data_IF_484038414730
#
_entry.id   IF_484038414730
#
_cell.length_a   1.000
_cell.length_b   1.000
_cell.length_c   1.000
_cell.angle_alpha   90.00
_cell.angle_beta   90.00
_cell.angle_gamma   90.00
#
_symmetry.space_group_name_H-M   'P 1'
#
loop_
_entity.id
_entity.type
_entity.pdbx_description
1 polymer ?
#
# COMPACT_ATOMS: atom_id res chain seq x y z
N UNK A 1 83.05 37.80 0.53
CA UNK A 1 81.17 38.32 0.99
C UNK A 1 81.34 37.74 -0.86
N UNK A 2 79.52 36.72 -0.63
CA UNK A 2 78.74 36.42 -1.09
C UNK A 2 78.12 35.21 -1.49
N UNK A 3 76.80 35.33 -0.33
CA UNK A 3 75.84 34.37 -1.20
C UNK A 3 74.38 34.40 -0.05
N UNK A 4 73.97 35.47 0.41
CA UNK A 4 72.54 35.71 0.44
C UNK A 4 71.59 35.60 -0.47
N UNK A 5 71.75 35.65 -1.45
CA UNK A 5 70.70 35.90 -2.60
C UNK A 5 69.76 34.46 -2.81
N UNK A 6 71.04 32.92 -3.09
CA UNK A 6 70.94 32.08 -3.29
C UNK A 6 70.06 31.15 -2.46
N UNK A 7 69.98 31.49 -0.93
CA UNK A 7 69.09 30.69 0.27
C UNK A 7 68.08 31.70 -0.08
N UNK A 8 67.69 33.05 -0.30
CA UNK A 8 66.82 33.38 -0.29
C UNK A 8 65.59 33.61 -1.50
N UNK A 9 66.35 32.85 -2.94
CA UNK A 9 65.35 32.70 -3.91
C UNK A 9 64.95 31.13 -3.67
N UNK A 10 65.77 30.23 -2.67
CA UNK A 10 65.07 29.10 -3.02
C UNK A 10 64.32 28.82 -1.70
N UNK A 11 64.14 29.56 -0.58
CA UNK A 11 63.16 30.00 0.10
C UNK A 11 61.79 30.91 -0.08
N UNK A 12 62.12 31.76 -1.31
CA UNK A 12 60.79 32.23 -2.00
C UNK A 12 60.15 31.52 -2.94
N UNK A 13 61.01 30.49 -3.64
CA UNK A 13 60.65 29.16 -4.48
C UNK A 13 59.27 28.28 -3.11
N UNK A 14 59.65 27.71 -2.47
CA UNK A 14 59.44 26.87 -1.53
C UNK A 14 58.04 27.86 -0.97
N UNK A 15 58.44 28.74 -0.32
CA UNK A 15 56.78 29.71 -0.04
C UNK A 15 55.53 30.30 -1.45
N UNK A 16 56.16 30.28 -2.54
CA UNK A 16 55.40 29.88 -3.63
C UNK A 16 54.89 28.94 -4.01
N UNK A 17 55.08 27.82 -3.70
CA UNK A 17 54.79 26.59 -4.11
C UNK A 17 53.82 26.18 -3.07
N UNK A 18 54.00 26.78 -1.76
CA UNK A 18 52.91 26.46 -0.68
C UNK A 18 51.74 27.68 -0.38
N UNK A 19 52.17 28.36 -1.04
CA UNK A 19 51.11 29.98 -1.43
C UNK A 19 50.16 28.96 -2.05
N UNK A 20 50.22 27.94 -3.30
CA UNK A 20 49.67 27.59 -4.52
C UNK A 20 49.57 26.69 -4.10
N UNK A 21 50.06 25.40 -3.29
CA UNK A 21 49.35 24.36 -2.57
C UNK A 21 48.51 25.27 -2.15
N UNK A 22 47.84 25.64 -1.16
CA UNK A 22 47.36 26.15 0.02
C UNK A 22 45.91 26.93 -0.93
N UNK A 23 46.02 27.04 -1.95
CA UNK A 23 45.14 28.22 -2.74
C UNK A 23 43.96 26.72 -3.17
N UNK A 24 44.73 25.87 -3.81
CA UNK A 24 43.91 25.01 -4.32
C UNK A 24 43.54 24.17 -3.64
N UNK A 25 43.78 23.89 -1.92
CA UNK A 25 43.05 22.84 -1.10
C UNK A 25 42.43 23.89 -0.69
N UNK A 26 42.41 24.79 -0.58
CA UNK A 26 41.59 25.99 -0.40
C UNK A 26 39.97 25.91 -1.23
N UNK A 27 40.18 25.65 -2.74
CA UNK A 27 39.27 25.85 -3.63
C UNK A 27 38.69 24.88 -3.63
N UNK A 28 39.94 23.87 -3.38
CA UNK A 28 39.15 22.02 -3.22
C UNK A 28 38.26 21.75 -2.48
N UNK A 29 38.32 22.49 -0.79
CA UNK A 29 37.67 22.48 0.04
C UNK A 29 36.82 23.35 0.09
N UNK A 30 36.54 24.52 -0.28
CA UNK A 30 35.37 25.39 -1.11
C UNK A 30 34.36 24.44 -1.98
N UNK A 31 34.73 23.70 -3.02
CA UNK A 31 34.33 23.10 -4.22
C UNK A 31 33.83 22.05 -3.40
N UNK A 32 34.18 21.55 -2.29
CA UNK A 32 33.38 20.07 -1.66
C UNK A 32 32.52 20.71 -0.77
N UNK A 33 32.81 21.75 -0.16
CA UNK A 33 31.97 22.38 0.90
C UNK A 33 29.98 22.22 -0.01
N UNK A 34 30.57 23.18 -1.12
CA UNK A 34 30.01 23.91 -1.83
C UNK A 34 28.38 22.46 -2.38
N UNK A 35 29.11 21.54 -3.13
CA UNK A 35 28.79 20.28 -3.24
C UNK A 35 28.00 20.17 -2.68
N UNK A 36 28.62 19.66 -1.34
CA UNK A 36 27.89 18.98 0.12
C UNK A 36 26.76 19.52 0.29
N UNK A 37 26.66 20.95 0.43
CA UNK A 37 25.73 21.90 0.61
C UNK A 37 24.58 22.04 -0.23
N UNK A 38 24.87 21.79 -1.18
CA UNK A 38 23.67 21.79 -2.52
C UNK A 38 23.45 20.00 -2.47
N UNK A 39 24.35 19.08 -2.32
CA UNK A 39 22.93 18.00 -1.80
C UNK A 39 22.19 17.95 -0.39
N UNK A 40 22.74 18.38 0.59
CA UNK A 40 22.29 18.16 1.47
C UNK A 40 20.75 19.03 1.60
N UNK A 41 20.84 20.13 0.60
CA UNK A 41 19.57 21.37 0.12
C UNK A 41 18.51 20.67 -0.05
N UNK A 42 19.21 19.95 -1.56
CA UNK A 42 18.62 18.87 -2.59
C UNK A 42 17.63 17.75 -1.72
N UNK A 43 18.41 16.73 -0.89
CA UNK A 43 17.84 15.79 -0.09
C UNK A 43 16.83 17.13 0.76
N UNK A 44 16.85 17.89 1.62
CA UNK A 44 16.19 18.22 2.52
C UNK A 44 14.60 19.15 1.48
N UNK A 45 14.90 19.18 0.47
CA UNK A 45 13.92 19.76 -0.41
C UNK A 45 12.99 19.48 -1.17
N UNK A 46 14.09 17.83 -1.11
CA UNK A 46 13.00 16.70 -1.84
C UNK A 46 11.74 16.05 -0.65
N UNK A 47 12.39 16.03 0.80
CA UNK A 47 11.59 15.66 1.54
C UNK A 47 10.72 16.51 1.88
N UNK A 48 11.31 17.88 2.10
CA UNK A 48 9.79 18.70 2.55
C UNK A 48 8.65 18.89 1.18
N UNK A 49 9.17 19.03 -0.05
CA UNK A 49 8.26 18.86 -1.38
C UNK A 49 7.01 17.56 -0.85
N UNK A 50 8.00 16.51 -0.42
CA UNK A 50 7.20 15.20 -0.85
C UNK A 50 6.30 15.37 0.34
N UNK A 51 6.65 15.33 1.47
CA UNK A 51 5.31 16.53 2.64
C UNK A 51 4.22 16.99 2.53
N UNK A 52 4.68 17.97 1.63
CA UNK A 52 3.46 18.96 1.52
C UNK A 52 3.00 18.21 0.07
N UNK A 53 3.25 17.94 -0.83
CA UNK A 53 2.32 17.21 -1.98
C UNK A 53 1.36 15.76 -1.39
N UNK A 54 2.00 15.28 -0.54
CA UNK A 54 1.52 14.20 0.24
C UNK A 54 0.02 14.80 1.10
N UNK A 55 0.35 15.79 2.29
CA UNK A 55 -0.39 16.51 2.57
C UNK A 55 -1.57 17.33 1.74
N UNK A 56 -1.37 17.59 0.92
CA UNK A 56 -1.73 18.55 -0.04
C UNK A 56 -2.85 17.45 -0.96
N UNK A 57 -2.65 16.17 -1.52
CA UNK A 57 -3.39 15.38 -1.81
C UNK A 57 -4.33 14.46 -1.18
N UNK A 58 -3.75 14.20 -0.07
CA UNK A 58 -4.69 13.75 1.21
C UNK A 58 -5.68 14.45 1.34
N UNK A 59 -5.70 16.13 1.53
CA UNK A 59 -6.95 17.18 1.68
C UNK A 59 -7.46 16.72 0.33
N UNK A 60 -7.19 16.67 -0.65
CA UNK A 60 -8.04 16.68 -1.85
C UNK A 60 -8.87 15.04 -2.05
N UNK A 61 -8.15 14.49 -1.10
CA UNK A 61 -9.04 12.85 -1.21
C UNK A 61 -10.12 13.14 0.02
N UNK A 62 -9.66 13.58 1.00
CA UNK A 62 -10.71 13.72 1.81
C UNK A 62 -11.95 14.30 1.48
N UNK A 63 -11.72 15.28 0.28
CA UNK A 63 -12.35 16.43 -0.16
C UNK A 63 -13.49 15.81 -1.74
N UNK A 64 -12.72 14.57 -1.81
CA UNK A 64 -13.47 13.24 -2.93
C UNK A 64 -14.34 12.72 -2.46
N UNK A 65 -15.17 12.09 -3.48
CA UNK A 65 -16.38 11.35 -2.98
C UNK A 65 -15.80 9.78 -3.51
N UNK A 66 -15.91 8.88 -3.04
CA UNK A 66 -15.14 7.12 -2.63
C UNK A 66 -15.79 7.42 -3.96
N UNK A 67 -16.75 7.11 -4.91
CA UNK A 67 -16.94 6.84 -6.29
C UNK A 67 -16.25 7.66 -7.01
N UNK A 68 -15.58 9.23 -6.81
CA UNK A 68 -15.26 9.51 -8.16
C UNK A 68 -13.79 9.51 -7.77
N UNK A 69 -13.20 8.13 -7.29
CA UNK A 69 -11.76 7.83 -7.68
C UNK A 69 -11.48 6.63 -8.49
N UNK A 70 -10.71 7.15 -9.27
CA UNK A 70 -10.40 6.04 -10.61
C UNK A 70 -11.34 6.15 -11.30
N UNK A 71 -11.39 4.90 -12.45
CA UNK A 71 -13.03 4.88 -12.88
C UNK A 71 -14.14 4.55 -12.79
N UNK A 72 -15.06 4.96 -13.35
CA UNK A 72 -16.75 4.22 -12.88
C UNK A 72 -16.23 2.88 -13.28
N UNK A 73 -17.38 2.34 -12.83
CA UNK A 73 -17.44 0.57 -13.10
C UNK A 73 -17.61 0.04 -14.67
N UNK A 74 -18.23 0.37 -14.91
CA UNK A 74 -18.54 0.45 -16.42
C UNK A 74 -16.82 0.57 -17.06
N UNK A 75 -15.92 1.80 -16.94
CA UNK A 75 -15.32 2.02 -17.60
C UNK A 75 -13.88 1.30 -17.38
N UNK A 76 -13.86 0.89 -15.86
CA UNK A 76 -13.16 -0.03 -15.58
C UNK A 76 -13.74 -1.86 -15.69
N UNK A 77 -14.71 -2.21 -16.54
CA UNK A 77 -14.94 -3.32 -17.03
C UNK A 77 -14.92 -4.12 -15.66
N UNK A 78 -15.91 -3.84 -14.46
CA UNK A 78 -15.68 -4.25 -13.42
C UNK A 78 -17.24 -5.46 -13.61
N UNK A 79 -17.21 -6.92 -13.50
CA UNK A 79 -17.82 -8.48 -13.80
C UNK A 79 -19.13 -7.71 -12.55
N UNK A 80 -20.05 -8.60 -12.98
CA UNK A 80 -20.90 -9.22 -11.65
C UNK A 80 -20.21 -9.72 -10.88
N UNK A 81 -21.26 -9.45 -9.13
CA UNK A 81 -20.49 -10.25 -7.82
C UNK A 81 -20.52 -11.60 -8.17
N UNK A 82 -19.90 -12.01 -7.70
CA UNK A 82 -19.72 -13.89 -7.67
C UNK A 82 -19.72 -13.84 -6.33
N UNK A 83 -20.58 -15.00 -5.71
CA UNK A 83 -20.92 -16.00 -4.62
C UNK A 83 -20.62 -17.30 -4.53
N UNK A 84 -19.72 -17.87 -3.38
CA UNK A 84 -19.86 -19.28 -3.63
C UNK A 84 -19.89 -19.13 -1.91
N UNK A 85 -20.49 -20.65 -1.54
CA UNK A 85 -20.59 -21.41 -0.28
C UNK A 85 -19.11 -21.17 0.64
N UNK A 86 -18.68 -20.34 1.79
CA UNK A 86 -17.52 -20.75 2.51
C UNK A 86 -17.62 -22.11 3.21
N UNK A 87 -16.64 -22.73 3.54
CA UNK A 87 -15.80 -23.59 4.55
C UNK A 87 -14.57 -23.35 5.10
N UNK A 88 -14.54 -24.06 6.38
CA UNK A 88 -13.38 -23.65 7.13
C UNK A 88 -13.75 -22.42 8.05
N UNK A 89 -14.86 -22.26 8.30
CA UNK A 89 -14.66 -21.03 9.50
C UNK A 89 -14.41 -21.40 10.77
N UNK A 90 -13.41 -20.34 11.10
CA UNK A 90 -13.45 -20.66 12.37
C UNK A 90 -11.46 -21.84 12.31
N UNK A 91 -11.57 -21.93 11.55
CA UNK A 91 -10.44 -23.02 11.02
C UNK A 91 -8.81 -22.43 11.40
N UNK A 92 -8.80 -21.90 12.05
CA UNK A 92 -7.16 -20.87 13.11
C UNK A 92 -5.63 -22.14 12.73
N UNK A 93 -5.09 -22.00 12.03
CA UNK A 93 -3.59 -22.32 11.86
C UNK A 93 -2.29 -21.81 12.38
N UNK A 94 -1.34 -22.39 12.85
CA UNK A 94 -0.54 -21.62 13.33
C UNK A 94 1.03 -21.55 12.31
N UNK A 95 1.17 -20.95 11.17
CA UNK A 95 1.76 -20.92 10.50
C UNK A 95 2.01 -21.82 9.27
N UNK A 96 1.15 -22.65 8.95
CA UNK A 96 0.88 -23.59 7.87
C UNK A 96 1.17 -23.08 6.96
N UNK A 97 1.47 -23.63 5.53
CA UNK A 97 1.03 -22.93 4.50
C UNK A 97 -0.27 -23.42 3.90
N UNK A 98 -1.21 -22.72 3.26
CA UNK A 98 -2.45 -23.21 2.88
C UNK A 98 -2.54 -23.02 1.19
N UNK A 99 -3.17 -24.33 0.88
CA UNK A 99 -2.99 -23.66 -0.74
C UNK A 99 -4.94 -23.50 -0.97
N UNK A 100 -4.92 -22.34 -1.40
CA UNK A 100 -6.65 -21.70 -1.31
C UNK A 100 -7.21 -22.26 -2.66
N UNK A 101 -6.62 -23.19 -3.63
CA UNK A 101 -7.08 -24.01 -4.65
C UNK A 101 -8.05 -25.52 -4.28
N UNK A 102 -7.52 -25.51 -2.66
CA UNK A 102 -8.68 -26.63 -2.43
C UNK A 102 -9.63 -26.50 -2.12
N UNK A 103 -9.55 -25.17 -1.73
CA UNK A 103 -11.33 -24.07 -1.39
C UNK A 103 -11.69 -23.45 -2.22
N UNK A 104 -11.53 -23.93 -3.58
CA UNK A 104 -12.10 -23.23 -5.28
C UNK A 104 -11.50 -21.63 -5.32
N UNK A 105 -11.08 -20.72 -4.26
CA UNK A 105 -11.09 -19.53 -3.57
C UNK A 105 -9.30 -19.08 -4.28
N UNK A 106 -9.70 -17.90 -5.14
CA UNK A 106 -8.29 -17.09 -6.14
C UNK A 106 -8.73 -16.24 -6.50
N UNK A 107 -8.11 -15.00 -6.10
CA UNK A 107 -7.66 -14.58 -4.76
C UNK A 107 -9.14 -15.56 -3.61
N UNK A 108 -8.48 -15.71 -2.13
CA UNK A 108 -9.53 -15.88 -1.45
C UNK A 108 -10.49 -14.97 -0.54
N UNK A 109 -11.63 -15.28 -0.50
CA UNK A 109 -12.44 -14.84 0.34
C UNK A 109 -12.93 -15.09 1.72
N UNK A 110 -12.41 -16.69 1.53
CA UNK A 110 -12.26 -17.12 3.36
C UNK A 110 -11.74 -18.69 2.54
N UNK A 111 -11.86 -19.48 4.11
CA UNK A 111 -10.93 -20.46 4.58
C UNK A 111 -10.11 -20.89 5.77
N UNK A 112 -9.52 -21.79 5.78
CA UNK A 112 -8.48 -21.83 7.15
C UNK A 112 -7.87 -20.52 6.71
N UNK A 113 -7.40 -20.19 7.71
CA UNK A 113 -6.23 -18.80 7.83
C UNK A 113 -5.78 -18.74 9.30
N UNK A 114 -4.48 -18.00 9.32
CA UNK A 114 -3.68 -18.14 10.03
C UNK A 114 -4.31 -17.54 11.71
N UNK A 115 -3.65 -18.06 12.93
CA UNK A 115 -4.67 -17.62 14.09
C UNK A 115 -4.02 -15.78 14.40
N UNK A 116 -2.96 -15.68 13.77
CA UNK A 116 -2.49 -14.33 13.56
C UNK A 116 -3.12 -13.13 12.61
N UNK A 117 -3.59 -12.19 12.56
CA UNK A 117 -4.42 -11.36 11.89
C UNK A 117 -3.15 -10.38 10.90
N UNK A 118 -3.18 -9.60 9.68
CA UNK A 118 -2.35 -8.71 9.63
C UNK A 118 -2.84 -7.31 10.53
N UNK A 119 -2.40 -6.40 10.72
CA UNK A 119 -2.20 -5.33 11.59
C UNK A 119 -3.57 -4.42 11.04
N UNK A 120 -4.55 -4.82 11.82
CA UNK A 120 -5.42 -4.17 11.94
C UNK A 120 -5.50 -2.44 11.69
N UNK A 121 -6.75 -1.89 10.82
CA UNK A 121 -6.62 -0.49 10.10
C UNK A 121 -5.45 -0.18 9.26
N UNK A 122 -4.37 -0.91 9.20
CA UNK A 122 -3.55 -0.51 7.98
C UNK A 122 -4.30 -1.12 6.55
N UNK A 123 -4.50 -0.01 5.87
CA UNK A 123 -5.63 -0.42 4.34
C UNK A 123 -4.46 -0.30 3.43
N UNK A 124 -3.42 -0.28 3.32
CA UNK A 124 -2.48 -0.89 2.19
C UNK A 124 -1.12 -1.20 2.07
N UNK A 125 -0.78 -2.36 1.13
CA UNK A 125 0.34 -3.16 1.53
C UNK A 125 0.80 -3.41 0.04
N UNK A 126 2.41 -3.01 -0.29
CA UNK A 126 3.27 -3.50 -1.14
C UNK A 126 3.87 -4.58 -1.15
N UNK A 127 4.37 -4.90 -2.10
CA UNK A 127 4.97 -6.77 -2.20
C UNK A 127 6.00 -6.62 -1.41
N UNK A 128 6.79 -5.40 -0.92
CA UNK A 128 7.76 -5.75 -0.10
C UNK A 128 7.18 -6.20 1.58
N UNK A 129 6.62 -5.87 1.99
CA UNK A 129 5.94 -5.69 3.07
C UNK A 129 4.07 -5.86 3.39
N UNK A 130 3.52 -6.65 2.35
CA UNK A 130 2.31 -7.61 2.53
C UNK A 130 2.96 -8.43 2.80
N UNK A 131 1.87 -8.94 4.28
CA UNK A 131 1.74 -10.24 5.47
C UNK A 131 1.34 -11.22 4.25
N UNK A 132 1.37 -12.60 4.92
CA UNK A 132 0.98 -13.83 4.21
C UNK A 132 -0.70 -14.10 3.97
N UNK A 133 -1.05 -14.15 3.08
CA UNK A 133 -2.46 -14.02 2.39
C UNK A 133 -3.35 -14.90 3.40
N UNK A 134 -2.87 -16.06 4.10
CA UNK A 134 -3.39 -16.31 5.22
C UNK A 134 -3.69 -15.10 6.87
N UNK A 135 -2.79 -13.99 6.53
CA UNK A 135 -3.04 -13.52 7.60
C UNK A 135 -4.10 -12.66 6.87
N UNK A 136 -4.53 -11.95 5.95
CA UNK A 136 -5.19 -11.46 4.95
C UNK A 136 -6.86 -12.06 5.42
N UNK A 137 -6.64 -13.22 5.16
CA UNK A 137 -8.07 -14.20 4.93
C UNK A 137 -8.84 -13.86 6.95
N UNK A 138 -7.84 -13.99 7.89
CA UNK A 138 -8.15 -13.52 8.99
C UNK A 138 -9.31 -12.52 8.99
N UNK A 139 -8.19 -11.27 8.52
CA UNK A 139 -8.89 -10.04 8.29
C UNK A 139 -10.63 -9.68 7.69
N UNK A 140 -10.69 -11.29 6.53
CA UNK A 140 -12.08 -11.34 6.07
C UNK A 140 -12.80 -11.79 6.86
N UNK A 141 -12.50 -12.80 7.73
CA UNK A 141 -13.33 -13.39 8.59
C UNK A 141 -13.76 -12.17 9.93
N UNK A 142 -13.19 -10.80 10.00
CA UNK A 142 -13.24 -9.97 10.85
C UNK A 142 -14.07 -8.60 10.30
N UNK A 143 -14.40 -9.49 8.90
CA UNK A 143 -15.58 -8.19 7.81
C UNK A 143 -14.80 -6.72 7.20
N UNK A 144 -13.18 -7.47 7.17
CA UNK A 144 -12.47 -6.51 6.37
C UNK A 144 -13.27 -6.81 4.45
N UNK A 145 -13.01 -5.47 3.83
CA UNK A 145 -12.81 -6.15 2.30
C UNK A 145 -11.30 -5.98 2.00
N UNK A 146 -10.95 -7.12 1.17
CA UNK A 146 -9.64 -7.08 0.49
C UNK A 146 -9.73 -6.87 -0.85
N UNK A 147 -9.14 -5.57 -1.31
CA UNK A 147 -8.72 -5.18 -2.75
C UNK A 147 -7.29 -5.97 -2.93
N UNK A 148 -7.68 -7.20 -3.87
CA UNK A 148 -6.15 -7.44 -4.78
C UNK A 148 -5.93 -7.19 -6.14
N UNK A 149 -4.30 -6.46 -6.18
CA UNK A 149 -4.15 -6.53 -7.52
C UNK A 149 -3.34 -7.09 -7.59
N UNK A 150 -3.04 -7.08 -9.26
CA UNK A 150 -1.88 -7.82 -10.23
C UNK A 150 -0.87 -7.34 -9.90
N UNK A 151 0.61 -7.67 -11.07
CA UNK A 151 1.47 -7.10 -11.31
C UNK A 151 0.98 -6.18 -12.68
N UNK A 152 0.21 -6.31 -13.52
CA UNK A 152 -0.48 -5.46 -14.30
C UNK A 152 -0.50 -3.53 -13.61
N UNK A 153 -1.45 -3.92 -12.41
CA UNK A 153 -1.75 -2.99 -11.64
C UNK A 153 -0.18 -2.03 -11.05
N UNK A 154 0.50 -3.22 -10.51
CA UNK A 154 1.58 -2.87 -9.65
C UNK A 154 2.63 -1.97 -10.71
N UNK A 155 2.57 -2.17 -11.95
CA UNK A 155 3.27 -1.83 -12.93
C UNK A 155 3.00 -0.41 -13.46
N UNK A 156 2.11 -0.38 -13.23
CA UNK A 156 1.51 1.17 -13.69
C UNK A 156 1.34 2.40 -12.49
N UNK A 157 1.90 3.48 -12.61
CA UNK A 157 1.80 4.66 -11.34
C UNK A 157 0.11 5.28 -11.53
N UNK A 158 0.15 5.27 -12.80
CA UNK A 158 -1.16 6.14 -12.38
C UNK A 158 -2.73 5.13 -11.86
N UNK A 159 -2.88 3.79 -11.98
CA UNK A 159 -3.91 3.03 -11.35
C UNK A 159 -3.01 2.18 -10.37
N UNK A 160 -1.69 2.30 -9.98
CA UNK A 160 -1.31 2.50 -8.25
C UNK A 160 -1.81 3.56 -7.13
N UNK A 161 -1.72 4.80 -8.22
CA UNK A 161 -1.49 5.91 -7.43
C UNK A 161 -3.56 6.26 -6.78
N UNK A 162 -4.29 5.69 -8.20
CA UNK A 162 -5.51 5.18 -7.43
C UNK A 162 -6.06 4.50 -6.67
N UNK A 163 -4.91 3.19 -6.62
CA UNK A 163 -5.20 1.83 -5.49
C UNK A 163 -4.82 2.78 -3.59
N UNK A 164 -3.51 3.59 -4.02
CA UNK A 164 -3.59 4.63 -2.66
C UNK A 164 -4.54 5.39 -2.14
N UNK A 165 -5.08 5.88 -3.11
CA UNK A 165 -6.18 6.78 -3.03
C UNK A 165 -7.35 6.19 -2.64
N UNK A 166 -7.88 5.22 -2.99
CA UNK A 166 -8.83 4.21 -2.52
C UNK A 166 -8.53 4.17 -1.00
N UNK A 167 -7.61 3.51 -0.68
CA UNK A 167 -6.94 2.82 0.81
C UNK A 167 -6.88 4.19 1.79
N UNK A 168 -6.32 5.43 1.34
CA UNK A 168 -6.50 6.34 1.97
C UNK A 168 -8.06 6.45 2.73
N UNK A 169 -9.29 6.73 1.69
CA UNK A 169 -10.21 6.55 2.53
C UNK A 169 -10.57 6.42 3.40
N UNK A 170 -10.10 5.25 3.76
CA UNK A 170 -10.59 4.27 4.04
C UNK A 170 -9.50 4.55 6.21
N UNK A 171 -8.16 4.83 6.13
CA UNK A 171 -7.65 5.18 7.02
C UNK A 171 -8.19 5.92 8.25
N UNK A 172 -8.73 5.36 8.79
CA UNK A 172 -9.11 5.78 10.66
C UNK A 172 -7.66 6.59 10.94
N UNK A 173 -8.38 8.07 10.97
CA UNK A 173 -7.58 8.79 11.93
C UNK A 173 -7.80 8.14 13.36
N UNK A 174 -7.73 9.24 14.41
CA UNK A 174 -8.13 8.71 16.05
C UNK A 174 -9.28 8.90 16.27
N UNK A 175 -10.28 7.73 15.72
CA UNK A 175 -11.53 7.99 15.28
C UNK A 175 -12.02 6.77 16.46
N UNK A 176 -12.19 7.44 17.88
CA UNK A 176 -12.62 6.62 18.40
C UNK A 176 -14.32 6.24 18.97
N UNK A 177 -14.98 6.81 18.24
CA UNK A 177 -16.22 6.43 18.24
C UNK A 177 -17.09 5.66 16.71
N UNK A 178 -17.12 4.44 16.45
CA UNK A 178 -17.47 4.08 16.33
C UNK A 178 -19.17 3.40 16.42
N UNK A 179 -19.73 4.65 16.34
CA UNK A 179 -21.16 4.57 16.32
C UNK A 179 -22.29 4.24 15.02
N UNK A 180 -21.67 4.66 14.03
CA UNK A 180 -22.02 4.72 12.38
C UNK A 180 -21.82 3.77 11.73
N UNK A 181 -22.34 2.97 10.75
CA UNK A 181 -22.13 2.00 9.31
C UNK A 181 -21.06 2.90 8.73
N UNK A 182 -20.68 3.65 7.92
CA UNK A 182 -19.97 4.36 7.93
C UNK A 182 -18.41 4.35 8.30
N UNK A 183 -18.57 5.15 9.78
CA UNK A 183 -17.58 4.66 10.67
C UNK A 183 -16.91 3.51 10.86
N UNK A 184 -17.75 2.40 11.10
CA UNK A 184 -17.31 1.12 11.33
C UNK A 184 -16.75 0.53 10.24
N UNK A 185 -17.35 0.89 8.80
CA UNK A 185 -16.67 0.44 7.14
C UNK A 185 -15.40 1.14 7.58
N UNK A 186 -15.32 2.51 8.10
CA UNK A 186 -14.05 2.95 8.01
C UNK A 186 -12.90 2.13 8.74
N UNK A 187 -11.68 2.01 8.33
CA UNK A 187 -10.21 0.69 8.62
C UNK A 187 -10.58 -0.73 8.24
N UNK A 188 -12.29 -1.59 7.82
CA UNK A 188 -12.22 -2.39 7.07
C UNK A 188 -12.09 -2.43 5.84
N UNK A 189 -10.92 -1.85 5.26
CA UNK A 189 -10.61 -2.02 3.67
C UNK A 189 -9.09 -2.53 3.89
N UNK A 190 -8.78 -3.26 3.22
CA UNK A 190 -7.36 -3.07 2.56
C UNK A 190 -6.59 -3.43 0.87
N UNK A 191 -6.20 -2.41 0.80
CA UNK A 191 -5.37 -3.16 -0.72
C UNK A 191 -4.15 -3.61 -0.60
N UNK A 192 -4.05 -5.15 -0.96
CA UNK A 192 -2.79 -5.92 -0.97
C UNK A 192 -2.36 -6.57 -2.52
N UNK A 193 -0.98 -6.60 -3.18
CA UNK A 193 -1.05 -7.27 -3.93
C UNK A 193 -0.62 -8.84 -4.03
N UNK A 194 -1.43 -9.20 -5.41
CA UNK A 194 -0.91 -10.83 -5.35
C UNK A 194 -0.24 -10.68 -6.63
N UNK A 195 0.99 -11.82 -5.95
CA UNK A 195 1.62 -12.15 -7.02
C UNK A 195 2.26 -13.64 -7.32
N UNK A 196 2.79 -13.84 -8.23
CA UNK A 196 3.06 -15.41 -9.16
C UNK A 196 3.21 -16.34 -8.15
N UNK A 197 3.61 -16.12 -6.52
CA UNK A 197 3.81 -16.65 -5.31
C UNK A 197 2.37 -17.19 -4.41
N UNK A 198 1.32 -16.73 -5.15
CA UNK A 198 -0.11 -16.55 -4.43
C UNK A 198 -0.43 -17.57 -5.25
N UNK A 199 -0.58 -17.54 -6.41
CA UNK A 199 -0.65 -18.49 -7.33
C UNK A 199 -1.71 -17.26 -8.38
N UNK A 200 -2.35 -18.08 -9.53
CA UNK A 200 -3.05 -17.58 -10.70
C UNK A 200 -4.04 -16.61 -10.56
N UNK A 201 -3.72 -15.43 -10.98
CA UNK A 201 -5.05 -14.07 -11.08
C UNK A 201 -5.80 -14.39 -11.90
N UNK A 202 -7.35 -14.18 -11.93
CA UNK A 202 -8.06 -14.38 -12.96
C UNK A 202 -7.55 -13.05 -14.16
N UNK A 203 -7.69 -14.43 -15.27
CA UNK A 203 -6.95 -13.98 -16.38
C UNK A 203 -7.47 -12.51 -17.16
N UNK A 204 -8.87 -12.14 -16.80
CA UNK A 204 -9.53 -11.01 -17.33
C UNK A 204 -9.97 -9.56 -16.38
N UNK A 205 -8.69 -9.80 -15.27
CA UNK A 205 -8.81 -8.77 -14.25
C UNK A 205 -7.71 -8.43 -13.91
N UNK A 206 -7.61 -7.54 -13.55
CA UNK A 206 -6.18 -6.99 -12.77
C UNK A 206 -6.59 -6.47 -11.15
N UNK A 207 -7.87 -6.17 -10.59
CA UNK A 207 -8.54 -6.03 -9.48
C UNK A 207 -9.17 -6.83 -9.23
N UNK A 208 -9.11 -7.41 -8.15
CA UNK A 208 -10.07 -8.02 -7.30
C UNK A 208 -10.70 -7.62 -6.07
N UNK A 209 -12.27 -7.76 -5.81
CA UNK A 209 -12.43 -7.36 -4.65
C UNK A 209 -13.01 -8.51 -4.17
N UNK A 210 -12.53 -8.87 -2.44
CA UNK A 210 -13.12 -10.20 -1.78
C UNK A 210 -13.18 -9.76 -0.41
N UNK A 211 -14.47 -10.24 0.11
CA UNK A 211 -15.48 -9.74 1.44
C UNK A 211 -15.81 -12.04 1.75
N UNK A 212 -15.61 -11.36 3.35
CA UNK A 212 -15.96 -13.16 3.63
C UNK A 212 -17.54 -12.61 4.68
N UNK A 213 -18.54 -13.01 3.93
CA UNK A 213 -20.19 -12.59 4.13
C UNK A 213 -20.81 -13.29 4.93
N UNK A 214 -21.52 -13.13 6.04
CA UNK A 214 -21.82 -14.49 7.12
C UNK A 214 -23.52 -14.81 6.54
N UNK A 215 -24.22 -13.94 5.98
CA UNK A 215 -25.50 -14.41 5.14
C UNK A 215 -25.09 -14.20 3.99
N UNK A 216 -26.38 -14.54 3.07
CA UNK A 216 -26.65 -14.34 1.60
C UNK A 216 -27.42 -15.59 1.15
N UNK A 217 -27.59 -15.67 -0.24
CA UNK A 217 -28.38 -16.12 -0.94
C UNK A 217 -27.19 -17.88 -0.82
N UNK A 218 -26.10 -17.88 -1.58
CA UNK A 218 -24.95 -19.00 -0.91
C UNK A 218 -24.66 -19.03 0.06
N UNK A 219 -24.88 -18.32 1.04
CA UNK A 219 -24.35 -18.55 2.60
C UNK A 219 -24.51 -19.81 3.20
N UNK A 220 -23.84 -20.70 3.50
CA UNK A 220 -23.27 -21.98 4.21
C UNK A 220 -23.93 -21.64 5.85
N UNK A 221 -24.46 -22.42 6.28
CA UNK A 221 -24.95 -21.97 7.82
C UNK A 221 -23.74 -22.16 8.85
N UNK A 222 -23.66 -21.31 9.86
CA UNK A 222 -21.90 -21.15 10.46
C UNK A 222 -20.61 -21.39 9.60
N UNK A 223 -21.21 -21.27 8.31
CA UNK A 223 -19.89 -20.83 8.03
C UNK A 223 -19.33 -19.35 6.63
N UNK A 224 -20.90 -19.03 6.22
CA UNK A 224 -21.10 -18.17 5.19
C UNK A 224 -20.62 -18.21 3.86
N UNK A 225 -20.64 -17.43 3.40
CA UNK A 225 -20.01 -16.83 1.63
C UNK A 225 -18.83 -16.22 1.39
N UNK A 226 -18.08 -16.55 0.68
CA UNK A 226 -16.92 -15.79 -0.39
C UNK A 226 -17.74 -15.00 -1.38
N UNK A 227 -17.57 -13.50 -1.57
CA UNK A 227 -17.78 -12.78 -2.34
C UNK A 227 -16.63 -12.11 -3.11
N UNK A 228 -17.08 -12.18 -4.50
CA UNK A 228 -15.93 -11.50 -5.44
C UNK A 228 -16.69 -10.25 -6.37
N UNK A 229 -15.61 -9.37 -6.53
CA UNK A 229 -15.96 -8.81 -7.80
C UNK A 229 -14.63 -8.58 -8.37
N UNK A 230 -14.76 -8.66 -9.24
CA UNK A 230 -13.78 -8.55 -10.54
C UNK A 230 -13.76 -7.00 -11.09
N UNK A 231 -12.34 -6.58 -11.75
CA UNK A 231 -12.47 -5.62 -12.85
C UNK A 231 -11.11 -5.75 -13.60
N UNK A 232 -11.23 -5.00 -14.80
CA UNK A 232 -9.96 -4.59 -14.91
C UNK A 232 -8.79 -3.20 -14.74
N UNK A 233 -9.65 -2.02 -14.29
CA UNK A 233 -8.99 -1.48 -13.24
C UNK A 233 -9.61 -1.03 -12.23
N UNK A 234 -8.71 0.37 -11.23
CA UNK A 234 -8.99 0.47 -10.13
C UNK A 234 -10.53 1.22 -10.18
N UNK A 235 -11.79 1.06 -9.27
CA UNK A 235 -13.11 1.72 -9.69
C UNK A 235 -13.36 1.99 -8.10
N UNK A 236 -13.29 3.39 -7.50
CA UNK A 236 -14.03 3.71 -6.59
C UNK A 236 -15.65 3.49 -6.39
N UNK A 237 -16.15 3.39 -7.66
CA UNK A 237 -17.77 3.20 -7.63
C UNK A 237 -18.15 1.42 -7.33
N UNK A 238 -17.05 1.21 -7.69
CA UNK A 238 -17.44 -0.35 -7.43
C UNK A 238 -17.32 -0.74 -6.07
N UNK A 239 -15.84 -0.07 -5.26
CA UNK A 239 -15.21 -0.51 -3.91
C UNK A 239 -16.78 0.10 -3.04
N UNK A 240 -16.86 1.28 -3.39
CA UNK A 240 -18.10 1.80 -3.04
C UNK A 240 -19.60 1.12 -2.69
N UNK A 241 -19.99 0.77 -3.83
CA UNK A 241 -21.00 -0.29 -3.80
C UNK A 241 -20.75 -1.64 -3.13
N UNK A 242 -19.82 -2.12 -3.37
CA UNK A 242 -19.39 -3.83 -2.74
C UNK A 242 -19.84 -3.41 -1.65
N UNK A 243 -18.85 -2.37 -0.71
CA UNK A 243 -18.81 -2.50 0.62
C UNK A 243 -19.98 -1.84 1.15
N UNK A 244 -21.55 -1.60 0.85
CA UNK A 244 -22.17 -0.69 1.21
C UNK A 244 -22.90 -2.29 0.85
N UNK A 245 -22.78 -3.10 -0.27
CA UNK A 245 -23.96 -4.43 -0.18
C UNK A 245 -23.42 -5.10 0.90
N UNK A 246 -21.76 -5.48 0.96
CA UNK A 246 -21.13 -6.17 1.99
C UNK A 246 -20.36 -5.20 2.97
N UNK A 247 -21.45 -4.82 3.87
CA UNK A 247 -20.20 -3.98 5.40
C UNK A 247 -19.47 -5.12 5.78
N UNK A 248 -18.42 -4.83 6.95
CA UNK A 248 -18.27 -5.08 7.58
C UNK A 248 -18.73 -6.31 9.16
N UNK A 249 -19.93 -5.34 8.89
CA UNK A 249 -20.97 -5.89 9.83
C UNK A 249 -21.88 -7.46 8.97
N UNK A 250 -21.82 -7.44 8.21
CA UNK A 250 -21.67 -8.88 7.48
C UNK A 250 -20.55 -9.22 7.31
N UNK A 251 -20.06 -10.22 8.49
CA UNK A 251 -19.29 -10.97 8.60
C UNK A 251 -19.22 -12.26 9.33
N UNK A 252 -18.67 -13.12 9.41
CA UNK A 252 -18.07 -14.14 10.32
C UNK A 252 -18.45 -13.99 11.59
N UNK A 253 -17.20 -13.04 11.94
CA UNK A 253 -16.87 -12.61 13.26
C UNK A 253 -16.57 -10.86 13.02
N UNK A 254 -17.94 -10.03 13.22
CA UNK A 254 -17.98 -8.50 13.06
C UNK A 254 -16.89 -7.66 14.17
N UNK A 255 -17.81 -8.13 15.32
CA UNK A 255 -16.79 -7.54 16.60
C UNK A 255 -15.34 -7.98 16.68
N UNK A 256 -14.60 -8.67 15.70
CA UNK A 256 -13.38 -9.01 16.03
C UNK A 256 -12.37 -8.07 15.69
N UNK A 257 -11.13 -8.23 16.36
CA UNK A 257 -10.50 -6.09 15.96
C UNK A 257 -10.60 -6.15 14.22
#
# INVERSE_FOLDING_TARGET
MAKPSKNRERAERIEALRRESQRAERRRTLVVVLVCGVLALAIVGATAWKLISDAQRADEIAGTDLAAIGADADAADCRDVTTAGAEAQGEHLDGQPIDYTDYGTTPPAFGPHWSNAAEFGRTFYTEQDRPEVQQLVHNLEHGYTVLWYNETIAGDDEAMQTIQDLAQKFEVGEATDITDQETYNSGKFIAAPWTAEDGEFPADANVVLAHWASEGEDAVEGQGMGVWQSCEQPSGEAVASFMAEYPASNSPEPNGA
#
